data_IF_389741510851
#
_entry.id   IF_389741510851
#
_cell.length_a   1.000
_cell.length_b   1.000
_cell.length_c   1.000
_cell.angle_alpha   90.00
_cell.angle_beta   90.00
_cell.angle_gamma   90.00
#
_symmetry.space_group_name_H-M   'P 1'
#
loop_
_entity.id
_entity.type
_entity.pdbx_description
1 polymer ?
#
# COMPACT_ATOMS: atom_id res chain seq x y z
N UNK A 1 -4.87 -1.72 16.72
CA UNK A 1 -6.02 -1.39 16.42
C UNK A 1 -6.53 -3.17 15.98
N UNK A 2 -7.99 -3.55 16.13
CA UNK A 2 -8.49 -4.55 16.11
C UNK A 2 -9.26 -4.21 14.72
N UNK A 3 -9.41 -5.18 13.68
CA UNK A 3 -10.59 -4.64 12.92
C UNK A 3 -11.47 -5.48 12.83
N UNK A 4 -12.78 -4.97 13.26
CA UNK A 4 -13.89 -5.23 12.85
C UNK A 4 -14.87 -5.89 11.43
N UNK A 5 -14.22 -7.00 11.50
CA UNK A 5 -14.52 -7.79 10.19
C UNK A 5 -16.24 -7.68 9.83
N UNK A 6 -17.17 -7.82 10.86
CA UNK A 6 -18.18 -7.47 10.68
C UNK A 6 -19.05 -6.23 10.87
N UNK A 7 -18.33 -5.66 11.19
CA UNK A 7 -18.78 -4.12 11.25
C UNK A 7 -18.15 -3.58 9.13
N UNK A 8 -17.46 -4.05 8.72
CA UNK A 8 -16.66 -4.10 7.33
C UNK A 8 -17.64 -4.54 6.42
N UNK A 9 -18.61 -5.82 6.94
CA UNK A 9 -18.84 -6.52 6.24
C UNK A 9 -20.17 -5.65 5.86
N UNK A 10 -20.69 -4.93 6.86
CA UNK A 10 -22.32 -4.51 7.09
C UNK A 10 -22.53 -2.97 6.85
N UNK A 11 -21.05 -2.14 6.10
CA UNK A 11 -20.75 -0.93 6.16
C UNK A 11 -22.03 -0.77 4.82
N UNK A 12 -22.19 0.32 4.61
CA UNK A 12 -23.00 0.86 3.46
C UNK A 12 -22.07 1.87 2.44
N UNK A 13 -20.88 2.07 3.15
CA UNK A 13 -19.83 2.59 2.72
C UNK A 13 -18.66 1.81 3.88
N UNK A 14 -17.90 1.19 2.85
CA UNK A 14 -16.54 0.41 3.71
C UNK A 14 -15.27 0.56 3.10
N UNK A 15 -15.26 1.55 2.31
CA UNK A 15 -13.86 2.28 2.20
C UNK A 15 -13.80 3.41 3.36
N UNK A 16 -14.89 4.47 3.28
CA UNK A 16 -14.48 5.53 4.20
C UNK A 16 -14.40 4.92 5.75
N UNK A 17 -15.13 3.47 5.84
CA UNK A 17 -14.66 2.75 7.51
C UNK A 17 -13.52 2.36 7.43
N UNK A 18 -13.12 1.82 6.42
CA UNK A 18 -11.28 1.31 6.52
C UNK A 18 -10.50 2.35 6.80
N UNK A 19 -10.65 3.61 5.87
CA UNK A 19 -10.11 4.60 6.23
C UNK A 19 -10.38 4.98 7.43
N UNK A 20 -10.70 5.21 8.32
CA UNK A 20 -11.38 6.00 9.63
C UNK A 20 -10.56 5.29 10.59
N UNK A 21 -10.35 3.41 10.23
CA UNK A 21 -9.33 2.70 11.11
C UNK A 21 -8.12 2.60 11.16
N UNK A 22 -7.69 2.61 9.79
CA UNK A 22 -6.60 3.25 9.04
C UNK A 22 -5.83 4.54 9.57
N UNK A 23 -6.36 5.63 9.95
CA UNK A 23 -6.02 6.99 10.77
C UNK A 23 -5.58 6.47 12.05
N UNK A 24 -5.55 5.39 13.01
CA UNK A 24 -4.73 5.52 14.29
C UNK A 24 -3.67 4.25 13.99
N UNK A 25 -3.61 3.46 12.36
CA UNK A 25 -2.33 2.79 12.02
C UNK A 25 -1.09 3.62 11.96
N UNK A 26 -0.13 3.32 13.06
CA UNK A 26 1.11 3.62 13.32
C UNK A 26 2.28 2.72 13.01
N UNK A 27 2.26 3.64 11.26
CA UNK A 27 3.04 2.56 10.24
C UNK A 27 4.12 3.96 10.02
N UNK A 28 5.31 3.44 9.92
CA UNK A 28 6.52 4.48 9.83
C UNK A 28 6.12 4.91 7.60
N UNK A 29 6.01 5.78 7.07
CA UNK A 29 6.03 6.20 5.70
C UNK A 29 6.72 6.89 5.87
N UNK A 30 7.41 6.31 4.09
CA UNK A 30 8.44 7.60 3.58
C UNK A 30 8.01 7.55 2.74
N UNK A 31 7.40 9.21 2.05
CA UNK A 31 7.34 9.75 0.68
C UNK A 31 8.42 10.08 0.10
N UNK A 32 8.42 9.46 -1.31
CA UNK A 32 10.30 9.62 -2.03
C UNK A 32 9.50 9.98 -3.67
N UNK A 33 10.56 10.38 -4.37
CA UNK A 33 10.51 10.73 -5.67
C UNK A 33 11.82 9.57 -6.25
N UNK A 34 10.96 9.15 -7.36
CA UNK A 34 12.05 8.35 -8.48
C UNK A 34 11.72 9.04 -9.60
N UNK A 35 12.73 8.79 -11.18
CA UNK A 35 12.21 9.10 -12.21
C UNK A 35 11.01 8.08 -12.70
N UNK A 36 10.11 8.66 -13.87
CA UNK A 36 9.10 7.74 -14.06
C UNK A 36 9.46 6.42 -14.75
N UNK A 37 10.52 6.41 -15.58
CA UNK A 37 11.51 5.76 -15.84
C UNK A 37 11.62 4.52 -15.75
N UNK A 38 12.36 4.97 -14.18
CA UNK A 38 12.78 4.16 -13.25
C UNK A 38 12.00 3.39 -12.77
N UNK A 39 11.28 3.29 -12.20
CA UNK A 39 9.82 2.72 -11.47
C UNK A 39 9.36 1.28 -11.59
N UNK A 40 9.70 1.16 -12.95
CA UNK A 40 9.49 -0.31 -13.22
C UNK A 40 10.69 -1.21 -12.81
N UNK A 41 11.98 -0.78 -12.69
CA UNK A 41 12.93 -1.36 -12.13
C UNK A 41 12.97 -1.49 -10.77
N UNK A 42 12.39 -0.41 -10.43
CA UNK A 42 12.40 -0.57 -8.79
C UNK A 42 11.74 -1.36 -8.10
N UNK A 43 10.24 -1.01 -8.97
CA UNK A 43 9.22 -2.38 -8.70
C UNK A 43 9.74 -4.01 -9.05
N UNK A 44 10.93 -4.33 -8.86
CA UNK A 44 11.37 -5.76 -9.70
C UNK A 44 12.39 -5.61 -8.34
N UNK A 45 13.21 -4.74 -7.32
CA UNK A 45 14.02 -4.82 -6.50
C UNK A 45 13.61 -5.88 -5.81
N UNK A 46 14.08 -6.93 -5.07
CA UNK A 46 13.65 -7.93 -4.20
C UNK A 46 13.31 -7.37 -2.82
N UNK A 47 13.84 -6.43 -2.00
CA UNK A 47 13.85 -5.68 -0.63
C UNK A 47 12.43 -4.85 -1.04
N UNK A 48 11.78 -4.66 -2.19
CA UNK A 48 10.01 -4.13 -1.94
C UNK A 48 9.24 -5.05 -1.77
N UNK A 49 8.25 -5.06 -1.18
CA UNK A 49 7.11 -5.59 -1.55
C UNK A 49 5.90 -5.27 -1.76
N UNK A 50 5.83 -5.06 -2.92
CA UNK A 50 4.41 -4.54 -3.36
C UNK A 50 3.21 -4.42 -2.67
N UNK A 51 2.72 -3.35 -2.71
CA UNK A 51 1.24 -3.82 -1.84
C UNK A 51 0.16 -2.05 -2.68
N UNK A 52 -0.98 -1.70 -1.72
CA UNK A 52 -1.64 -1.12 -2.22
C UNK A 52 -2.06 -0.81 -3.64
N UNK A 53 -1.63 0.75 -4.21
CA UNK A 53 -1.73 0.74 -5.65
C UNK A 53 -1.03 -0.15 -6.28
N UNK A 54 0.52 -0.33 -6.32
CA UNK A 54 1.06 -1.54 -6.79
C UNK A 54 0.98 -2.99 -6.82
N UNK A 55 -0.01 -3.51 -5.66
CA UNK A 55 -0.37 -5.03 -5.90
C UNK A 55 -0.96 -5.31 -6.98
N UNK A 56 -0.88 -6.19 -7.67
CA UNK A 56 -2.01 -6.83 -9.21
C UNK A 56 -3.12 -6.87 -8.58
N UNK A 57 -3.61 -7.20 -7.75
CA UNK A 57 -4.74 -6.80 -7.29
C UNK A 57 -5.51 -5.50 -7.20
N UNK A 58 -4.45 -4.49 -6.25
CA UNK A 58 -5.00 -3.44 -6.78
C UNK A 58 -5.70 -3.03 -8.24
N UNK A 59 -4.75 -3.43 -9.20
CA UNK A 59 -5.33 -3.10 -10.91
C UNK A 59 -5.22 -1.52 -11.32
N UNK A 60 -4.68 -0.62 -10.15
CA UNK A 60 -4.16 0.75 -10.40
C UNK A 60 -2.55 0.79 -10.26
N UNK A 61 -2.39 0.23 -10.42
CA UNK A 61 -0.69 0.29 -11.19
C UNK A 61 -0.52 1.25 -12.33
N UNK A 62 -0.22 2.39 -11.66
CA UNK A 62 0.31 3.52 -12.96
C UNK A 62 1.73 3.52 -12.98
N UNK A 63 1.78 3.33 -14.15
CA UNK A 63 3.51 3.97 -14.39
C UNK A 63 4.19 5.38 -14.24
N UNK A 64 3.52 5.53 -12.79
CA UNK A 64 4.07 7.06 -12.24
C UNK A 64 3.58 6.85 -11.07
N UNK A 65 3.19 5.89 -10.42
CA UNK A 65 3.15 5.77 -9.05
C UNK A 65 3.52 4.02 -8.18
N UNK A 66 4.59 4.49 -7.38
CA UNK A 66 5.26 3.20 -6.39
C UNK A 66 4.70 2.75 -5.26
N UNK A 67 4.12 1.84 -4.99
CA UNK A 67 3.97 1.58 -3.41
C UNK A 67 4.57 0.19 -2.89
N UNK A 68 5.01 0.00 -1.22
CA UNK A 68 5.18 -1.34 -1.16
C UNK A 68 5.81 -1.04 -0.06
N UNK A 69 6.33 -2.08 0.96
CA UNK A 69 6.97 -2.39 1.59
C UNK A 69 8.62 -2.76 2.00
N UNK A 70 9.34 -1.83 2.67
CA UNK A 70 10.61 -2.16 2.66
C UNK A 70 11.11 -2.12 4.23
N UNK A 71 12.11 -3.29 4.92
CA UNK A 71 12.46 -3.61 5.85
C UNK A 71 13.23 -2.18 6.53
N UNK A 72 13.19 -1.97 7.56
CA UNK A 72 13.85 -0.82 8.01
C UNK A 72 15.46 -0.91 7.97
N UNK A 73 15.96 -1.89 7.82
CA UNK A 73 17.74 -2.38 7.99
C UNK A 73 17.92 -2.25 6.48
N UNK A 74 16.92 -1.91 5.47
CA UNK A 74 17.17 -1.83 4.34
C UNK A 74 16.86 -0.63 3.70
N UNK A 75 16.52 0.53 5.23
CA UNK A 75 15.46 1.55 4.09
C UNK A 75 16.57 2.43 3.31
N UNK A 76 17.80 2.58 4.07
CA UNK A 76 18.79 3.58 3.42
C UNK A 76 19.30 2.89 2.24
N UNK A 77 19.86 1.65 2.69
CA UNK A 77 20.34 1.26 1.46
C UNK A 77 19.20 1.32 -0.18
N UNK A 78 18.14 0.89 -0.16
CA UNK A 78 16.86 0.71 -0.78
C UNK A 78 17.09 2.02 -1.57
N UNK A 79 16.63 3.22 -0.73
CA UNK A 79 16.56 4.71 -0.64
C UNK A 79 18.14 5.17 -1.71
N UNK A 80 18.84 4.60 -1.62
CA UNK A 80 20.39 5.48 -1.88
C UNK A 80 20.33 4.25 -3.85
N UNK A 81 20.53 3.53 -3.66
CA UNK A 81 20.91 2.14 -4.65
C UNK A 81 19.68 2.73 -5.73
N UNK A 82 18.50 2.92 -5.40
CA UNK A 82 17.30 3.51 -6.29
C UNK A 82 17.23 4.61 -6.50
N UNK A 83 18.04 5.59 -5.87
CA UNK A 83 18.28 6.86 -6.27
C UNK A 83 17.03 7.60 -5.71
N UNK A 84 16.20 7.48 -4.93
CA UNK A 84 15.13 8.17 -4.40
C UNK A 84 15.83 9.35 -3.27
N UNK A 85 14.71 10.23 -3.84
CA UNK A 85 14.41 11.73 -3.41
C UNK A 85 13.61 11.92 -2.28
N UNK A 86 13.81 12.53 -1.40
CA UNK A 86 12.56 13.67 -0.85
C UNK A 86 12.26 14.40 -1.53
N UNK A 87 10.68 14.43 -1.30
CA UNK A 87 9.82 14.95 -2.57
C UNK A 87 8.60 15.36 -1.84
N UNK A 88 8.04 17.19 -2.11
CA UNK A 88 6.72 17.03 -1.96
C UNK A 88 5.42 16.58 -2.60
N UNK A 89 6.07 16.22 -3.96
CA UNK A 89 5.21 15.40 -4.52
C UNK A 89 5.76 14.20 -4.82
N UNK A 90 5.25 13.00 -3.63
CA UNK A 90 6.19 12.07 -3.62
C UNK A 90 5.44 11.11 -5.24
N UNK A 91 6.25 10.18 -5.75
CA UNK A 91 5.49 8.95 -6.16
C UNK A 91 5.98 7.95 -6.20
N UNK A 92 6.59 7.54 -5.39
CA UNK A 92 6.88 6.65 -4.46
C UNK A 92 6.91 6.45 -2.95
N UNK A 93 5.76 5.32 -2.16
CA UNK A 93 5.65 5.40 -0.96
C UNK A 93 5.97 4.59 -0.55
N UNK A 94 7.10 4.76 0.77
CA UNK A 94 7.36 3.04 1.71
C UNK A 94 6.84 2.87 2.68
N UNK A 95 6.49 1.70 3.17
CA UNK A 95 5.82 1.85 4.35
C UNK A 95 7.12 0.49 4.55
N UNK A 96 7.65 1.64 5.88
CA UNK A 96 8.60 0.63 6.98
C UNK A 96 8.23 -0.16 7.48
N UNK A 97 8.81 -1.40 7.87
CA UNK A 97 8.45 -2.67 8.77
C UNK A 97 9.55 -2.88 9.51
N UNK A 98 9.83 -3.69 10.36
CA UNK A 98 10.76 -4.24 10.81
C UNK A 98 11.02 -5.66 9.90
N UNK A 99 9.89 -6.61 9.65
CA UNK A 99 10.11 -7.45 9.04
C UNK A 99 9.15 -7.53 7.70
N UNK A 100 9.24 -7.83 6.63
CA UNK A 100 9.01 -7.54 5.33
C UNK A 100 7.91 -8.68 5.53
N UNK A 101 6.29 -8.65 5.16
CA UNK A 101 5.40 -9.16 4.68
C UNK A 101 5.56 -10.25 3.50
N UNK A 102 5.58 -11.48 3.64
CA UNK A 102 5.85 -12.41 2.55
C UNK A 102 4.59 -12.11 1.25
N UNK A 103 4.98 -12.26 -0.01
CA UNK A 103 4.69 -12.16 -1.01
C UNK A 103 3.88 -13.41 -1.25
N UNK A 104 2.57 -13.62 -1.93
CA UNK A 104 1.58 -12.50 -2.10
C UNK A 104 1.45 -11.38 -0.72
N UNK A 105 1.87 -10.44 -1.00
CA UNK A 105 1.06 -9.72 0.17
C UNK A 105 -0.75 -9.99 0.68
N UNK A 106 -0.91 -10.53 2.09
CA UNK A 106 -1.86 -10.30 2.70
C UNK A 106 -3.25 -9.36 2.34
N UNK A 107 -4.02 -9.82 1.68
CA UNK A 107 -5.13 -8.81 0.92
C UNK A 107 -5.93 -7.68 1.87
N UNK A 108 -5.60 -7.76 3.19
CA UNK A 108 -5.70 -7.02 4.63
C UNK A 108 -4.89 -5.85 4.22
N UNK A 109 -3.76 -6.41 4.28
CA UNK A 109 -3.08 -5.45 4.18
C UNK A 109 -2.79 -4.30 2.55
N UNK A 110 -3.22 -5.00 1.92
CA UNK A 110 -3.37 -4.01 0.49
C UNK A 110 -4.51 -3.28 0.43
N UNK A 111 -5.60 -3.79 1.31
CA UNK A 111 -6.77 -2.84 1.69
C UNK A 111 -6.59 -1.48 2.56
N UNK A 112 -6.05 -1.88 3.27
CA UNK A 112 -5.41 -0.89 4.48
C UNK A 112 -4.61 -0.05 3.47
N UNK A 113 -3.30 -0.25 2.93
CA UNK A 113 -3.04 0.72 2.03
C UNK A 113 -3.13 1.20 1.05
N UNK A 114 -4.12 0.88 0.52
CA UNK A 114 -5.38 1.53 -0.11
C UNK A 114 -6.28 2.27 0.53
N UNK A 115 -7.11 2.22 1.72
CA UNK A 115 -7.14 3.14 2.32
C UNK A 115 -6.98 3.94 3.06
N UNK A 116 -5.10 4.50 3.24
CA UNK A 116 -4.31 4.91 3.49
C UNK A 116 -3.94 6.62 2.35
N UNK A 117 -4.41 6.39 1.14
CA UNK A 117 -4.53 7.26 0.05
C UNK A 117 -5.92 7.90 0.56
N UNK A 118 -7.28 7.89 0.77
CA UNK A 118 -8.50 8.74 0.89
C UNK A 118 -8.36 9.34 -0.28
N UNK A 119 -8.64 8.55 -1.13
CA UNK A 119 -9.11 8.75 -2.90
C UNK A 119 -9.93 8.22 -3.54
N UNK A 120 -10.89 8.76 -4.11
CA UNK A 120 -12.10 7.85 -4.95
C UNK A 120 -11.76 6.76 -5.62
N UNK A 121 -10.41 7.38 -6.55
CA UNK A 121 -9.94 5.77 -7.04
C UNK A 121 -9.52 4.41 -6.61
N UNK A 122 -9.20 4.47 -5.51
CA UNK A 122 -8.67 3.94 -4.25
C UNK A 122 -10.07 3.18 -3.22
N UNK A 123 -10.67 4.29 -3.33
CA UNK A 123 -12.36 3.40 -2.91
C UNK A 123 -12.85 2.77 -3.63
N UNK A 124 -13.06 3.05 -4.63
CA UNK A 124 -13.90 2.19 -5.88
C UNK A 124 -13.22 0.98 -5.77
N UNK A 125 -12.16 0.77 -5.24
CA UNK A 125 -11.14 -0.26 -5.68
C UNK A 125 -11.30 -1.21 -4.79
N UNK A 126 -11.10 -0.50 -3.19
CA UNK A 126 -11.66 -1.52 -2.01
C UNK A 126 -13.17 -1.88 -2.50
N UNK A 127 -13.68 -1.45 -2.56
CA UNK A 127 -14.77 -1.61 -2.69
C UNK A 127 -15.47 -3.10 -3.53
N UNK A 128 -14.95 -3.07 -4.87
CA UNK A 128 -14.27 -3.83 -5.81
C UNK A 128 -14.03 -5.25 -4.83
N UNK A 129 -12.40 -4.81 -4.55
CA UNK A 129 -12.09 -6.44 -3.53
C UNK A 129 -12.96 -6.83 -2.47
N UNK A 130 -13.39 -5.91 -1.89
CA UNK A 130 -14.08 -6.83 -0.80
C UNK A 130 -15.72 -7.05 -1.21
N UNK A 131 -16.11 -7.02 -2.68
CA UNK A 131 -16.81 -8.36 -3.44
C UNK A 131 -16.81 -9.11 -3.02
N UNK A 132 -15.39 -9.63 -3.75
CA UNK A 132 -14.53 -10.84 -4.36
C UNK A 132 -14.29 -11.62 -3.11
N UNK A 133 -14.58 -10.79 -1.66
CA UNK A 133 -13.83 -11.77 -0.51
C UNK A 133 -14.97 -12.62 -0.58
N UNK A 134 -14.17 -13.95 -0.11
CA UNK A 134 -15.34 -15.15 0.73
C UNK A 134 -14.94 -14.62 2.31
N UNK A 135 -15.82 -14.24 2.77
CA UNK A 135 -15.92 -14.05 4.73
C UNK A 135 -16.15 -15.69 5.11
N UNK A 136 -14.46 -15.79 6.00
CA UNK A 136 -14.92 -16.96 6.52
C UNK A 136 -15.60 -16.69 8.19
N UNK A 137 -16.36 -17.52 8.58
CA UNK A 137 -16.73 -17.09 9.68
C UNK A 137 -15.53 -17.39 11.01
#
# INVERSE_FOLDING_TARGET
MAIDIARLKGSENPAELLHSWMNERQLSVVDVSANPADLAEIARDRRLALSGISDERGGLSSMHELEGYVSEPQRERFIQDNLLVPSETPNVRLHIVDDLPTAPIPLGLVLADLADWNRPREDARIIELLKGVEWRP
#
